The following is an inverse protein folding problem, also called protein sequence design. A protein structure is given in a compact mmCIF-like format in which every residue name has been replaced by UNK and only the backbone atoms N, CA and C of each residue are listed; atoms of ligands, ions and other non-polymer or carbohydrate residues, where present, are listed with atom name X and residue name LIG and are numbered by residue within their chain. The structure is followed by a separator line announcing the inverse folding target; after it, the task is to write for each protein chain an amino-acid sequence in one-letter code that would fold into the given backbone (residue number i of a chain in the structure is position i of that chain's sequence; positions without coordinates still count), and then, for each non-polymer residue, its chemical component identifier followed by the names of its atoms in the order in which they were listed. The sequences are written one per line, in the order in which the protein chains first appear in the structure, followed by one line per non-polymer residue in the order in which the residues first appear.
data_IF_335464340336
#
_entry.id   IF_335464340336
#
_cell.length_a   1.000
_cell.length_b   1.000
_cell.length_c   1.000
_cell.angle_alpha   90.00
_cell.angle_beta   90.00
_cell.angle_gamma   90.00
#
_symmetry.space_group_name_H-M   'P 1'
#
loop_
_entity.id
_entity.type
_entity.pdbx_description
1 polymer ?
#
# COMPACT_ATOMS: atom_id res chain seq x y z
N UNK A 1 -6.04 -7.39 3.64
CA UNK A 1 -4.27 -8.13 3.61
C UNK A 1 -4.37 -8.48 2.53
N UNK A 2 -3.51 -8.28 1.28
CA UNK A 2 -3.80 -8.39 0.23
C UNK A 2 -2.60 -7.96 -0.77
N UNK A 3 -2.26 -6.52 -0.69
CA UNK A 3 -2.04 -5.88 -2.07
C UNK A 3 -0.52 -6.08 -2.78
N UNK A 4 0.00 -6.66 -1.81
CA UNK A 4 1.50 -7.32 -1.98
C UNK A 4 1.48 -8.78 -1.96
N UNK A 5 0.28 -9.42 -2.06
CA UNK A 5 0.20 -10.40 -2.24
C UNK A 5 -0.70 -11.40 -3.14
N UNK A 6 -1.86 -11.00 -3.39
CA UNK A 6 -3.12 -10.90 -4.74
C UNK A 6 -2.44 -11.01 -5.45
N UNK A 7 -1.66 -9.80 -6.05
CA UNK A 7 -1.26 -9.74 -8.01
C UNK A 7 -0.34 -10.98 -8.34
N UNK A 8 0.72 -11.52 -7.34
CA UNK A 8 0.89 -12.55 -7.55
C UNK A 8 0.64 -14.08 -7.15
N UNK A 9 -0.71 -13.92 -6.96
CA UNK A 9 -1.69 -15.06 -6.90
C UNK A 9 -1.91 -16.20 -7.78
N UNK A 10 -2.13 -17.16 -8.37
CA UNK A 10 -2.56 -18.08 -9.82
C UNK A 10 -3.91 -17.64 -9.64
N UNK A 11 -4.78 -16.86 -11.17
CA UNK A 11 -5.76 -16.76 -10.68
C UNK A 11 -7.20 -16.07 -10.20
N UNK A 12 -5.94 -14.58 -9.77
CA UNK A 12 -7.18 -14.16 -8.51
C UNK A 12 -8.35 -13.06 -9.03
N UNK A 13 -9.42 -13.64 -8.75
CA UNK A 13 -10.48 -12.71 -8.38
C UNK A 13 -10.44 -11.37 -8.77
N UNK A 14 -10.81 -10.46 -9.93
CA UNK A 14 -10.70 -9.15 -10.05
C UNK A 14 -10.71 -8.29 -8.85
N UNK A 15 -9.66 -7.62 -8.19
CA UNK A 15 -9.85 -7.01 -7.16
C UNK A 15 -9.13 -5.58 -7.21
N UNK A 16 -8.46 -5.10 -8.05
CA UNK A 16 -7.92 -3.91 -8.26
C UNK A 16 -8.41 -2.80 -9.42
N UNK A 17 -7.79 -2.16 -9.73
CA UNK A 17 -8.58 -1.20 -10.77
C UNK A 17 -8.76 -1.34 -12.08
N UNK A 18 -8.55 -2.75 -12.40
CA UNK A 18 -9.36 -3.38 -13.47
C UNK A 18 -10.60 -3.49 -13.18
N UNK A 19 -11.25 -3.40 -12.07
CA UNK A 19 -12.64 -3.41 -12.02
C UNK A 19 -12.95 -2.19 -12.38
N UNK A 20 -14.10 -1.76 -13.28
CA UNK A 20 -14.09 -0.36 -13.10
C UNK A 20 -15.21 0.58 -11.76
N UNK A 21 -15.79 -0.04 -11.14
CA UNK A 21 -16.73 0.06 -9.98
C UNK A 21 -15.04 0.42 -8.21
N UNK A 22 -14.29 -0.01 -8.60
CA UNK A 22 -13.02 0.55 -7.66
C UNK A 22 -12.63 1.38 -7.67
N UNK A 23 -12.97 2.37 -6.78
CA UNK A 23 -12.75 4.03 -6.62
C UNK A 23 -11.31 4.16 -5.95
N UNK A 24 -10.83 3.43 -4.73
CA UNK A 24 -9.68 3.38 -4.35
C UNK A 24 -9.12 2.17 -3.52
N UNK A 25 -7.71 1.72 -3.47
CA UNK A 25 -7.18 0.62 -2.97
C UNK A 25 -6.01 1.18 -1.83
N UNK A 26 -6.14 0.20 -0.54
CA UNK A 26 -5.26 0.51 0.27
C UNK A 26 -4.55 -0.79 0.19
N UNK A 27 -3.38 -0.48 0.50
CA UNK A 27 -2.46 -1.54 0.08
C UNK A 27 -1.04 -1.20 1.65
N UNK A 28 -1.06 -2.24 2.48
CA UNK A 28 -0.24 -2.31 3.93
C UNK A 28 1.39 -2.30 3.03
N UNK A 29 1.93 -1.72 2.94
CA UNK A 29 3.50 -1.59 2.25
C UNK A 29 4.33 -2.24 3.42
N UNK A 30 4.38 -2.24 4.94
CA UNK A 30 4.44 -3.27 6.21
C UNK A 30 4.32 -4.42 6.54
N UNK A 31 3.40 -4.92 5.78
CA UNK A 31 2.90 -6.21 5.76
C UNK A 31 3.48 -6.87 4.90
N UNK A 32 2.89 -7.92 3.59
CA UNK A 32 3.31 -8.40 2.80
C UNK A 32 4.77 -7.55 1.61
N UNK A 33 4.44 -6.10 1.75
CA UNK A 33 5.67 -5.37 1.23
C UNK A 33 6.93 -5.16 1.87
N UNK A 34 6.79 -6.32 3.02
CA UNK A 34 8.57 -6.46 3.82
C UNK A 34 8.69 -4.74 3.87
N UNK A 35 8.35 -4.06 4.14
CA UNK A 35 8.75 -2.22 4.36
C UNK A 35 9.18 -2.25 6.13
N UNK A 36 9.67 -1.90 6.71
CA UNK A 36 9.58 -1.59 8.17
C UNK A 36 8.34 -1.00 8.61
N UNK A 37 7.89 -1.54 10.32
CA UNK A 37 6.78 -0.97 10.29
C UNK A 37 6.74 0.38 10.54
N UNK A 38 5.36 0.73 9.95
CA UNK A 38 4.82 1.88 10.05
C UNK A 38 4.39 2.85 8.74
N UNK A 39 4.24 2.10 7.64
CA UNK A 39 4.09 2.37 6.19
C UNK A 39 2.85 1.69 5.68
N UNK A 40 1.75 2.19 4.62
CA UNK A 40 1.33 2.02 4.24
C UNK A 40 0.82 3.05 2.71
N UNK A 41 -0.28 2.54 1.75
CA UNK A 41 -0.49 3.63 0.94
C UNK A 41 -2.20 3.31 0.72
N UNK A 42 -2.43 4.63 0.28
CA UNK A 42 -3.56 4.78 -0.13
C UNK A 42 -4.21 5.02 -1.75
N UNK A 43 -4.49 4.42 -2.75
CA UNK A 43 -4.83 4.87 -4.36
C UNK A 43 -6.00 4.76 -4.30
N UNK A 44 -5.75 6.27 -4.64
CA UNK A 44 -7.67 6.57 -5.57
C UNK A 44 -7.38 6.06 -7.10
N UNK A 45 -8.34 6.26 -7.73
CA UNK A 45 -8.86 5.96 -9.34
C UNK A 45 -8.53 7.39 -9.86
N UNK A 46 -9.21 8.02 -9.50
CA UNK A 46 -9.26 10.37 -9.64
C UNK A 46 -8.60 10.42 -9.18
N UNK A 47 -8.18 11.89 -9.02
CA UNK A 47 -7.49 12.89 -8.56
C UNK A 47 -7.97 13.74 -7.56
N UNK A 48 -9.65 13.70 -8.36
CA UNK A 48 -10.80 14.36 -7.09
C UNK A 48 -11.20 13.42 -5.76
N UNK A 49 -10.83 12.44 -6.08
CA UNK A 49 -11.37 11.86 -4.63
C UNK A 49 -10.41 12.04 -3.99
N UNK A 50 -8.44 11.73 -4.45
CA UNK A 50 -7.36 12.20 -3.37
C UNK A 50 -7.57 13.47 -2.83
N UNK A 51 -8.30 14.20 -3.71
CA UNK A 51 -8.42 15.91 -3.24
C UNK A 51 -9.24 15.91 -2.24
N UNK A 52 -10.22 15.41 -2.00
CA UNK A 52 -11.06 15.28 -1.07
C UNK A 52 -10.53 14.79 0.29
N UNK A 53 -9.21 14.11 0.21
CA UNK A 53 -8.31 13.79 0.96
C UNK A 53 -7.79 14.86 2.08
N UNK A 54 -6.85 15.69 1.30
CA UNK A 54 -6.08 17.11 1.66
C UNK A 54 -7.31 17.69 2.37
N UNK A 55 -6.07 17.99 4.14
CA UNK A 55 -6.38 19.34 4.70
C UNK A 55 -5.83 20.36 4.06
N UNK A 56 -6.23 21.74 4.26
CA UNK A 56 -5.81 22.82 3.69
C UNK A 56 -6.30 23.94 4.51
N UNK A 57 -5.93 24.63 5.23
CA UNK A 57 -5.95 25.64 5.97
C UNK A 57 -5.07 26.97 5.89
N UNK A 58 -5.61 28.22 4.70
CA UNK A 58 -5.36 29.29 4.42
C UNK A 58 -5.33 30.50 5.47
N UNK A 59 -6.09 30.25 6.43
CA UNK A 59 -6.61 31.39 7.49
C UNK A 59 -5.95 31.69 8.98
N UNK A 60 -4.85 30.21 9.26
CA UNK A 60 -4.30 29.82 10.19
C UNK A 60 -3.07 30.99 10.63
N UNK A 61 -3.21 31.28 11.73
CA UNK A 61 -2.43 31.97 11.75
C UNK A 61 -0.76 32.07 12.13
N UNK A 62 -0.33 30.63 12.06
CA UNK A 62 0.81 30.41 11.70
C UNK A 62 1.01 29.82 10.26
N UNK A 63 0.37 30.73 9.45
CA UNK A 63 0.35 30.85 7.76
C UNK A 63 -0.08 29.56 7.16
N UNK A 64 -0.15 29.65 6.26
CA UNK A 64 -1.00 28.43 5.63
C UNK A 64 -0.28 26.92 5.46
N UNK A 65 -1.27 26.84 5.71
CA UNK A 65 -1.21 24.75 6.34
C UNK A 65 -1.90 23.97 5.40
N UNK A 66 -1.41 23.08 4.97
CA UNK A 66 -1.36 21.79 4.12
C UNK A 66 -1.22 20.34 4.61
N UNK A 67 -1.78 19.76 4.73
CA UNK A 67 -1.09 17.93 4.85
C UNK A 67 -1.88 17.15 3.71
N UNK A 68 -1.34 16.21 2.79
CA UNK A 68 -1.38 15.28 2.53
C UNK A 68 -2.47 13.73 2.88
N UNK A 69 -1.96 13.56 4.62
CA UNK A 69 -2.83 12.77 5.45
C UNK A 69 -3.21 13.70 6.56
N UNK A 70 -3.27 12.61 7.75
CA UNK A 70 -3.65 12.91 8.81
C UNK A 70 -2.53 14.01 9.77
N UNK A 71 -1.28 13.17 9.21
CA UNK A 71 -0.17 13.84 10.32
C UNK A 71 0.61 15.01 9.40
N UNK A 72 0.89 15.88 10.09
CA UNK A 72 1.65 17.01 10.20
C UNK A 72 3.34 16.81 10.24
N UNK A 73 3.78 16.66 10.60
CA UNK A 73 5.45 16.32 11.18
C UNK A 73 5.44 14.63 11.07
N UNK A 74 6.24 13.93 10.12
CA UNK A 74 5.92 12.62 9.89
C UNK A 74 7.63 12.09 9.50
N UNK A 75 7.61 10.99 9.96
CA UNK A 75 9.43 10.29 10.01
C UNK A 75 9.45 10.00 8.08
N UNK A 76 10.18 10.85 7.94
CA UNK A 76 10.95 10.72 6.92
C UNK A 76 11.80 9.29 6.19
N UNK A 77 12.43 8.43 7.22
CA UNK A 77 13.17 7.56 7.55
C UNK A 77 12.04 6.43 7.11
N UNK A 78 11.03 5.99 7.85
CA UNK A 78 10.01 5.38 7.19
C UNK A 78 9.32 5.62 5.75
N UNK A 79 9.47 6.18 4.97
CA UNK A 79 9.46 6.55 3.42
C UNK A 79 10.48 6.09 2.78
N UNK A 80 11.81 6.69 3.19
CA UNK A 80 12.89 5.79 2.74
C UNK A 80 13.35 4.51 2.92
N UNK A 81 13.17 3.86 4.41
CA UNK A 81 12.98 2.14 4.29
C UNK A 81 11.64 1.69 3.57
N UNK A 82 10.75 2.34 3.40
CA UNK A 82 9.72 1.42 2.65
C UNK A 82 10.11 1.70 0.74
N UNK A 83 10.74 2.79 0.46
CA UNK A 83 11.41 2.82 -0.96
C UNK A 83 12.26 2.02 -1.28
N UNK A 84 13.31 1.64 -0.16
CA UNK A 84 14.28 0.66 -0.56
C UNK A 84 14.02 -0.49 -0.37
N UNK A 85 12.79 -1.22 0.69
CA UNK A 85 12.50 -2.71 1.01
C UNK A 85 11.76 -2.98 -0.65
N UNK A 86 11.34 -1.77 -0.97
CA UNK A 86 10.25 -2.16 -2.65
C UNK A 86 11.35 -2.35 -3.35
N UNK A 87 12.52 -1.59 -3.68
CA UNK A 87 13.17 -1.80 -4.58
C UNK A 87 14.08 -3.14 -4.25
N UNK A 88 14.60 -3.32 -3.40
CA UNK A 88 15.41 -4.44 -2.91
C UNK A 88 14.82 -5.81 -2.88
N UNK A 89 13.18 -5.82 -2.85
CA UNK A 89 12.34 -7.17 -2.75
C UNK A 89 11.77 -7.07 -4.76
N UNK A 90 11.59 -6.39 -4.83
CA UNK A 90 11.45 -6.29 -6.63
C UNK A 90 10.54 -6.84 -6.63
N UNK A 91 10.03 -7.38 -8.30
CA UNK A 91 8.92 -8.13 -8.69
C UNK A 91 8.95 -9.51 -8.46
N UNK A 92 10.48 -10.51 -8.56
CA UNK A 92 10.49 -11.39 -8.74
C UNK A 92 10.81 -12.49 -7.16
N UNK A 93 11.36 -11.40 -6.28
CA UNK A 93 11.23 -12.17 -5.17
C UNK A 93 9.56 -11.68 -4.34
N UNK A 94 8.86 -11.11 -4.59
CA UNK A 94 7.35 -10.73 -4.40
C UNK A 94 6.69 -11.80 -4.94
N UNK A 95 7.05 -12.66 -6.32
CA UNK A 95 6.56 -13.63 -6.58
C UNK A 95 6.75 -14.84 -5.75
N UNK A 96 8.17 -15.30 -5.69
CA UNK A 96 8.40 -15.98 -4.72
C UNK A 96 8.33 -16.17 -3.50
N UNK A 97 8.19 -15.27 -2.57
CA UNK A 97 7.35 -15.03 -1.24
C UNK A 97 5.49 -15.08 -1.39
N UNK A 98 5.07 -14.56 -2.25
CA UNK A 98 3.48 -15.11 -2.32
C UNK A 98 3.72 -16.75 -2.87
N UNK A 99 4.48 -17.38 -3.94
CA UNK A 99 4.22 -18.57 -3.73
C UNK A 99 4.49 -19.43 -2.73
N UNK A 100 6.01 -19.49 -1.94
CA UNK A 100 5.59 -19.76 -0.73
C UNK A 100 4.38 -19.87 0.36
N UNK A 101 3.94 -18.51 0.12
CA UNK A 101 3.22 -18.29 1.19
C UNK A 101 1.68 -19.06 0.84
N UNK A 102 1.71 -18.95 -0.26
CA UNK A 102 0.27 -19.84 -0.82
C UNK A 102 0.81 -21.55 -0.58
N UNK A 103 1.81 -22.21 -1.05
CA UNK A 103 1.97 -23.81 -0.91
C UNK A 103 2.34 -24.13 0.63
N UNK A 104 2.58 -22.96 1.81
CA UNK A 104 2.03 -23.38 3.09
C UNK A 104 1.56 -23.32 3.23
N UNK A 105 0.27 -22.90 2.86
CA UNK A 105 -0.84 -22.27 3.53
C UNK A 105 -1.93 -23.86 3.32
N UNK A 106 -1.67 -23.99 1.34
CA UNK A 106 -2.30 -25.09 1.23
C UNK A 106 -1.68 -26.34 2.04
N UNK A 107 -0.70 -26.61 2.14
CA UNK A 107 0.02 -27.53 2.68
C UNK A 107 -0.78 -28.15 4.55
N UNK A 108 -0.52 -27.04 4.91
CA UNK A 108 -1.28 -26.87 6.40
C UNK A 108 -3.10 -26.78 6.96
N UNK A 109 -3.45 -26.50 5.24
CA UNK A 109 -5.28 -26.88 4.95
C UNK A 109 -5.53 -28.40 5.07
N UNK A 110 -4.34 -29.00 4.14
CA UNK A 110 -4.38 -30.49 3.84
C UNK A 110 -4.72 -31.72 4.70
N UNK A 111 -3.34 -30.96 5.63
CA UNK A 111 -2.78 -31.87 6.81
C UNK A 111 -1.61 -32.73 6.67
#
# INVERSE_FOLDING_TARGET
LGGFLLPFVENPYPFDFSVPGVCSISADTHKYGLAPKGSSVVLYRNKDYLHNQYFCDADWQGGIYASSTLEGSRSGLNIALCWASLLYQGVDKYKDHARAVIETTKKIRDG
#
